data_IF_535986244341
#
_entry.id   IF_535986244341
#
_cell.length_a   1.000
_cell.length_b   1.000
_cell.length_c   1.000
_cell.angle_alpha   90.00
_cell.angle_beta   90.00
_cell.angle_gamma   90.00
#
_symmetry.space_group_name_H-M   'P 1'
#
loop_
_entity.id
_entity.type
_entity.pdbx_description
1 polymer ?
#
# COMPACT_ATOMS: atom_id res chain seq x y z
N UNK A 1 -47.59 -66.47 -9.95
CA UNK A 1 -47.68 -65.89 -8.21
C UNK A 1 -46.12 -64.46 -8.18
N UNK A 2 -46.54 -63.50 -8.56
CA UNK A 2 -45.14 -62.42 -8.81
C UNK A 2 -45.09 -61.73 -7.60
N UNK A 3 -43.38 -62.05 -7.37
CA UNK A 3 -42.93 -60.81 -6.14
C UNK A 3 -41.51 -60.65 -6.77
N UNK A 4 -41.24 -59.30 -7.35
CA UNK A 4 -39.95 -59.01 -7.53
C UNK A 4 -39.40 -57.89 -6.28
N UNK A 5 -38.88 -58.43 -5.43
CA UNK A 5 -38.63 -57.63 -4.06
C UNK A 5 -37.56 -56.28 -4.64
N UNK A 6 -38.68 -55.26 -4.58
CA UNK A 6 -38.01 -53.80 -5.25
C UNK A 6 -36.55 -53.51 -3.83
N UNK A 7 -35.94 -53.34 -5.27
CA UNK A 7 -34.34 -52.21 -4.32
C UNK A 7 -34.95 -51.16 -3.63
N UNK A 8 -34.66 -51.01 -2.16
CA UNK A 8 -34.68 -50.11 -1.46
C UNK A 8 -33.59 -48.98 -1.97
N UNK A 9 -33.79 -47.84 -2.71
CA UNK A 9 -33.14 -46.56 -3.01
C UNK A 9 -32.90 -46.12 -1.87
N UNK A 10 -31.52 -45.93 -1.89
CA UNK A 10 -30.94 -45.42 -0.28
C UNK A 10 -31.01 -44.12 -1.08
N UNK A 11 -31.69 -43.04 0.00
CA UNK A 11 -31.80 -41.62 -0.60
C UNK A 11 -30.17 -41.38 -0.14
N UNK A 12 -29.21 -40.16 -0.77
CA UNK A 12 -28.11 -39.90 -0.38
C UNK A 12 -28.37 -39.42 0.80
N UNK A 13 -27.33 -40.06 1.64
CA UNK A 13 -27.06 -39.02 3.12
C UNK A 13 -27.41 -37.24 2.87
N UNK A 14 -28.01 -37.01 3.70
CA UNK A 14 -28.19 -35.18 3.75
C UNK A 14 -26.82 -35.44 4.97
N UNK A 15 -25.80 -35.18 4.14
CA UNK A 15 -24.59 -34.26 4.37
C UNK A 15 -24.99 -33.26 4.90
N UNK A 16 -24.99 -32.50 6.31
CA UNK A 16 -24.89 -31.56 6.54
C UNK A 16 -24.19 -30.42 5.99
N UNK A 17 -24.10 -29.49 4.65
CA UNK A 17 -23.76 -28.54 4.27
C UNK A 17 -22.76 -27.57 5.37
N UNK A 18 -21.77 -27.93 5.50
CA UNK A 18 -21.28 -26.75 6.71
C UNK A 18 -21.80 -25.06 6.28
N UNK A 19 -21.70 -24.61 7.28
CA UNK A 19 -22.27 -23.27 7.42
C UNK A 19 -21.63 -22.55 6.35
N UNK A 20 -21.68 -21.89 5.34
CA UNK A 20 -21.07 -20.97 4.19
C UNK A 20 -20.29 -20.13 5.43
N UNK A 21 -18.96 -20.34 6.07
CA UNK A 21 -17.98 -19.43 6.58
C UNK A 21 -17.98 -18.14 6.07
N UNK A 22 -18.57 -17.08 6.92
CA UNK A 22 -19.15 -15.95 6.62
C UNK A 22 -17.30 -15.61 6.27
N UNK A 23 -17.19 -15.19 4.77
CA UNK A 23 -16.13 -14.18 4.71
C UNK A 23 -15.29 -13.16 5.23
N UNK A 24 -14.97 -13.56 5.75
CA UNK A 24 -13.79 -12.67 6.70
C UNK A 24 -14.11 -11.33 6.24
N UNK A 25 -13.98 -10.26 6.53
CA UNK A 25 -14.06 -9.11 5.79
C UNK A 25 -12.63 -8.72 5.10
N UNK A 26 -12.57 -9.16 3.74
CA UNK A 26 -11.09 -8.61 3.58
C UNK A 26 -10.97 -7.21 3.95
N UNK A 27 -9.20 -6.58 3.88
CA UNK A 27 -8.74 -5.54 3.75
C UNK A 27 -9.07 -5.15 2.62
N UNK A 28 -9.39 -3.93 2.44
CA UNK A 28 -9.64 -2.75 1.34
C UNK A 28 -8.72 -2.94 -0.04
N UNK A 29 -7.12 -3.10 0.67
CA UNK A 29 -6.37 -3.58 -0.40
C UNK A 29 -5.60 -4.44 0.96
N UNK A 30 -5.00 -5.69 0.83
CA UNK A 30 -3.91 -6.35 1.03
C UNK A 30 -2.80 -5.79 0.55
N UNK A 31 -2.80 -4.70 0.77
CA UNK A 31 -1.17 -3.63 0.71
C UNK A 31 -0.84 -3.80 2.50
N UNK A 32 0.41 -5.02 2.14
CA UNK A 32 1.78 -4.96 3.09
C UNK A 32 0.48 -4.59 4.33
N UNK A 33 -0.28 -4.60 5.05
CA UNK A 33 -0.10 -4.59 6.25
C UNK A 33 0.08 -4.33 7.45
N UNK A 34 1.49 -5.12 7.25
CA UNK A 34 2.66 -5.31 8.30
C UNK A 34 3.64 -5.01 7.50
N UNK A 35 4.90 -3.52 7.77
CA UNK A 35 6.26 -4.07 7.19
C UNK A 35 7.11 -5.43 7.35
N UNK A 36 6.51 -6.33 8.47
CA UNK A 36 7.15 -7.45 8.66
C UNK A 36 6.60 -8.65 7.63
N UNK A 37 5.89 -8.64 7.12
CA UNK A 37 5.14 -10.11 6.08
C UNK A 37 5.43 -9.81 4.68
N UNK A 38 6.63 -9.71 4.25
CA UNK A 38 7.63 -9.49 3.32
C UNK A 38 7.36 -11.40 2.43
N UNK A 39 6.50 -12.15 3.10
CA UNK A 39 6.18 -13.41 2.74
C UNK A 39 4.86 -13.55 2.03
N UNK A 40 3.97 -12.13 1.88
CA UNK A 40 3.32 -12.22 0.83
C UNK A 40 3.79 -12.33 -0.64
N UNK A 41 3.70 -13.60 -0.94
CA UNK A 41 4.27 -14.17 -2.03
C UNK A 41 4.21 -12.76 -3.44
N UNK A 42 5.32 -12.23 -3.89
CA UNK A 42 5.09 -11.68 -4.97
C UNK A 42 4.75 -10.41 -4.94
N UNK A 43 5.03 -9.79 -3.76
CA UNK A 43 4.49 -8.25 -3.72
C UNK A 43 5.99 -7.58 -4.31
N UNK A 44 7.07 -7.99 -4.39
CA UNK A 44 8.44 -7.37 -5.22
C UNK A 44 8.41 -8.24 -6.06
N UNK A 45 8.81 -7.70 -7.33
CA UNK A 45 9.20 -8.38 -8.56
C UNK A 45 10.38 -9.33 -8.22
N UNK A 46 10.47 -10.45 -9.17
CA UNK A 46 11.73 -11.13 -9.17
C UNK A 46 13.06 -10.85 -9.66
N UNK A 47 13.10 -9.77 -10.14
CA UNK A 47 14.29 -8.55 -10.94
C UNK A 47 14.43 -7.93 -9.89
N UNK A 48 15.74 -7.53 -9.45
CA UNK A 48 16.72 -7.19 -8.22
C UNK A 48 16.47 -5.75 -8.69
N UNK A 49 16.40 -5.28 -10.26
CA UNK A 49 16.80 -4.28 -10.47
C UNK A 49 15.43 -3.31 -10.38
N UNK A 50 14.50 -4.09 -10.20
CA UNK A 50 13.29 -3.74 -9.56
C UNK A 50 13.19 -2.82 -8.82
N UNK A 51 13.89 -3.66 -7.50
CA UNK A 51 13.80 -3.22 -6.08
C UNK A 51 14.89 -2.08 -6.07
N UNK A 52 15.91 -2.10 -6.48
CA UNK A 52 16.95 -1.22 -6.45
C UNK A 52 16.03 0.01 -7.29
N UNK A 53 15.47 -0.07 -7.91
CA UNK A 53 15.05 1.16 -8.82
C UNK A 53 13.67 2.00 -8.22
N UNK A 54 13.10 0.73 -7.05
CA UNK A 54 11.87 1.28 -6.23
C UNK A 54 12.69 2.40 -4.93
N UNK A 55 13.72 1.80 -4.59
CA UNK A 55 14.47 2.35 -3.50
C UNK A 55 14.98 3.55 -4.03
N UNK A 56 15.56 4.13 -4.74
CA UNK A 56 15.77 4.80 -5.50
C UNK A 56 14.69 6.21 -6.10
N UNK A 57 13.90 5.33 -6.11
CA UNK A 57 12.75 6.36 -6.58
C UNK A 57 12.15 7.10 -5.16
N UNK A 58 12.16 6.48 -4.20
CA UNK A 58 11.49 6.31 -2.53
C UNK A 58 12.51 7.40 -2.03
N UNK A 59 13.88 6.89 -2.75
CA UNK A 59 14.72 8.40 -1.83
C UNK A 59 14.57 9.46 -2.48
N UNK A 60 14.45 9.79 -4.15
CA UNK A 60 14.46 10.82 -4.92
C UNK A 60 12.91 11.37 -4.47
N UNK A 61 11.64 11.64 -3.95
CA UNK A 61 10.34 11.70 -3.83
C UNK A 61 10.59 11.99 -2.23
N UNK A 62 11.59 11.36 -1.37
CA UNK A 62 11.53 11.76 0.26
C UNK A 62 12.60 12.88 0.22
N UNK A 63 13.23 13.09 -0.37
CA UNK A 63 14.36 14.31 -0.82
C UNK A 63 13.67 15.70 -1.18
N UNK A 64 12.74 15.18 -2.56
CA UNK A 64 12.13 16.24 -3.03
C UNK A 64 11.13 17.09 -1.96
N UNK A 65 10.20 16.00 -1.09
CA UNK A 65 9.62 16.27 -0.36
C UNK A 65 10.41 17.33 0.78
N UNK A 66 10.74 16.81 1.81
CA UNK A 66 11.96 17.03 2.67
C UNK A 66 12.28 18.97 2.28
N UNK A 67 12.79 19.20 1.14
CA UNK A 67 13.73 20.19 0.59
C UNK A 67 12.27 21.03 -0.54
N UNK A 68 11.03 20.56 -0.35
CA UNK A 68 9.86 21.37 -0.86
C UNK A 68 9.73 22.81 -0.02
N UNK A 69 8.92 23.44 -0.66
CA UNK A 69 7.91 24.60 -0.24
C UNK A 69 7.20 24.27 0.90
N UNK A 70 6.97 24.73 2.02
CA UNK A 70 5.82 23.55 3.19
C UNK A 70 4.18 23.70 2.53
N UNK A 71 3.97 24.33 1.65
CA UNK A 71 2.51 24.96 0.75
C UNK A 71 2.61 23.39 -0.18
N UNK A 72 3.55 22.89 -0.43
CA UNK A 72 3.59 22.30 -1.98
C UNK A 72 3.56 20.51 -1.65
N UNK A 73 4.36 20.87 -0.17
CA UNK A 73 4.98 19.49 0.05
C UNK A 73 3.75 19.07 1.02
N UNK A 74 2.59 19.95 1.76
CA UNK A 74 1.36 19.66 1.95
C UNK A 74 0.29 19.02 0.76
N UNK A 75 0.27 20.03 0.07
CA UNK A 75 -0.87 19.66 -1.33
C UNK A 75 -0.49 18.30 -1.54
N UNK A 76 1.32 17.72 -1.67
CA UNK A 76 1.37 16.16 -1.92
C UNK A 76 0.91 15.43 -1.47
N UNK A 77 1.06 15.96 0.19
CA UNK A 77 0.46 14.67 1.30
C UNK A 77 -0.87 14.46 1.65
N UNK A 78 -1.61 16.05 1.11
CA UNK A 78 -3.02 15.57 1.27
C UNK A 78 -3.79 14.86 -0.02
N UNK A 79 -2.87 14.85 -1.26
CA UNK A 79 -3.13 14.27 -2.51
C UNK A 79 -2.99 12.67 -2.45
N UNK A 80 -1.88 12.60 -1.38
CA UNK A 80 -2.05 11.21 -1.27
C UNK A 80 -2.79 10.46 -0.53
N UNK A 81 -2.73 10.94 1.34
CA UNK A 81 -3.22 10.47 2.18
C UNK A 81 -4.16 11.29 2.85
N UNK A 82 -5.23 12.12 1.86
CA UNK A 82 -5.72 13.29 2.52
C UNK A 82 -5.55 14.28 3.32
N UNK A 83 -6.46 15.19 3.98
CA UNK A 83 -6.01 16.18 5.30
C UNK A 83 -6.33 15.61 6.33
N UNK A 84 -5.64 16.06 7.50
CA UNK A 84 -5.79 15.50 8.83
C UNK A 84 -6.91 15.15 9.36
N UNK A 85 -8.00 15.73 9.01
CA UNK A 85 -9.45 15.44 9.30
C UNK A 85 -9.92 14.44 8.34
N UNK A 86 -9.48 14.53 6.87
CA UNK A 86 -9.84 13.32 6.32
C UNK A 86 -9.66 11.67 6.45
N UNK A 87 -8.15 11.44 7.32
CA UNK A 87 -7.44 10.91 8.03
C UNK A 87 -8.23 9.71 9.43
N UNK A 88 -8.72 11.49 10.23
CA UNK A 88 -9.28 10.91 11.53
C UNK A 88 -10.80 10.58 11.26
N UNK A 89 -11.25 11.18 10.13
CA UNK A 89 -12.65 10.83 9.31
C UNK A 89 -12.68 9.29 8.66
N UNK A 90 -11.77 8.33 8.50
CA UNK A 90 -11.63 7.31 7.66
C UNK A 90 -11.50 7.63 6.22
N UNK A 91 -11.51 8.58 5.85
CA UNK A 91 -11.90 8.85 4.49
C UNK A 91 -11.10 8.56 3.52
N UNK A 92 -10.96 7.50 2.72
CA UNK A 92 -10.73 6.42 1.41
C UNK A 92 -10.61 6.48 0.03
N UNK A 93 -11.66 7.14 0.14
CA UNK A 93 -12.52 6.82 -2.00
C UNK A 93 -11.31 7.64 -2.62
N UNK A 94 -11.06 8.66 -1.99
CA UNK A 94 -10.08 9.27 -3.57
C UNK A 94 -8.49 9.47 -2.95
N UNK A 95 -8.26 8.99 -1.63
CA UNK A 95 -6.85 9.15 -0.98
C UNK A 95 -6.74 7.57 -0.56
N UNK A 96 -5.29 7.32 -0.28
CA UNK A 96 -4.67 6.13 0.26
C UNK A 96 -5.41 6.04 1.89
N UNK A 97 -5.95 4.77 2.62
CA UNK A 97 -5.65 4.84 4.14
C UNK A 97 -4.94 5.39 4.47
N UNK A 98 -5.08 6.22 5.69
CA UNK A 98 -3.40 6.65 6.63
C UNK A 98 -2.70 5.53 6.94
N UNK A 99 -3.40 4.22 7.24
CA UNK A 99 -2.02 3.37 7.29
C UNK A 99 -1.58 2.38 6.66
N UNK A 100 -1.72 3.41 5.54
CA UNK A 100 -0.98 2.16 4.05
C UNK A 100 0.27 2.50 3.99
N UNK A 101 1.25 1.29 3.99
CA UNK A 101 2.83 1.16 3.76
C UNK A 101 2.83 1.66 2.03
N UNK A 102 3.18 2.69 2.40
CA UNK A 102 3.40 3.19 0.66
C UNK A 102 5.16 3.05 -0.04
N UNK A 103 6.03 2.89 1.21
CA UNK A 103 7.44 2.81 0.72
C UNK A 103 7.72 1.31 1.16
N UNK A 104 8.33 0.62 0.38
CA UNK A 104 8.58 -0.56 0.29
C UNK A 104 9.57 -0.60 1.49
N UNK A 105 10.76 0.41 1.81
CA UNK A 105 11.82 0.46 3.17
C UNK A 105 10.91 1.06 3.97
N UNK A 106 10.89 0.48 5.27
CA UNK A 106 10.45 0.76 5.90
C UNK A 106 11.13 1.95 6.95
N UNK A 107 12.44 2.41 6.20
CA UNK A 107 13.20 3.26 7.34
C UNK A 107 12.67 4.65 6.17
N UNK A 108 11.83 4.36 4.98
CA UNK A 108 11.70 6.12 4.64
C UNK A 108 9.98 5.64 4.36
N UNK A 109 9.10 4.71 5.01
CA UNK A 109 8.20 4.96 5.53
C UNK A 109 8.24 6.18 6.88
N UNK A 110 8.71 5.11 7.60
CA UNK A 110 9.71 6.24 8.95
C UNK A 110 9.63 7.46 8.50
N UNK A 111 10.25 8.04 7.97
CA UNK A 111 10.77 9.31 7.20
C UNK A 111 9.48 10.27 6.66
N UNK A 112 8.73 9.40 5.72
CA UNK A 112 7.38 9.93 5.49
C UNK A 112 6.21 10.43 6.60
N UNK A 113 5.82 9.09 7.45
CA UNK A 113 5.30 9.17 8.47
C UNK A 113 5.73 10.42 9.31
N UNK A 114 6.97 10.66 9.73
CA UNK A 114 7.62 11.81 10.48
C UNK A 114 7.32 13.23 9.58
N UNK A 115 7.72 13.75 7.98
CA UNK A 115 7.03 14.49 7.64
C UNK A 115 5.66 15.30 6.99
N UNK A 116 4.73 13.78 7.41
CA UNK A 116 3.53 14.14 7.20
C UNK A 116 2.94 14.50 8.68
N UNK A 117 3.29 14.12 9.84
CA UNK A 117 3.15 14.41 11.86
C UNK A 117 3.48 15.89 11.68
N UNK A 118 4.88 16.24 10.95
CA UNK A 118 5.43 17.81 11.37
C UNK A 118 4.55 19.03 10.31
N UNK A 119 4.00 18.64 9.03
CA UNK A 119 3.05 19.41 8.01
C UNK A 119 1.71 19.22 8.87
N UNK A 120 1.19 17.97 9.28
CA UNK A 120 0.08 18.57 10.54
C UNK A 120 0.35 19.13 11.38
N UNK A 121 1.43 19.25 11.81
CA UNK A 121 1.60 20.14 13.34
C UNK A 121 1.64 21.74 12.36
N UNK A 122 1.86 22.03 11.77
CA UNK A 122 1.91 22.97 11.26
C UNK A 122 3.67 23.63 10.83
N UNK A 123 4.23 22.26 11.06
CA UNK A 123 5.87 22.99 10.77
C UNK A 123 6.03 22.56 9.66
N UNK A 124 7.29 22.73 8.78
CA UNK A 124 7.97 22.43 7.88
C UNK A 124 8.56 21.16 7.93
N UNK A 125 8.33 20.10 6.91
CA UNK A 125 8.91 19.03 6.99
C UNK A 125 10.46 18.92 6.50
N UNK A 126 11.50 19.66 7.33
CA UNK A 126 13.28 19.93 6.41
C UNK A 126 14.10 18.77 7.11
N UNK A 127 14.95 18.42 6.70
CA UNK A 127 15.72 17.09 7.36
C UNK A 127 15.99 17.36 8.60
N UNK A 128 16.26 18.60 9.00
CA UNK A 128 17.14 19.23 10.41
C UNK A 128 15.87 18.61 11.42
N UNK A 129 14.66 19.48 10.88
CA UNK A 129 13.45 19.29 11.56
C UNK A 129 13.04 17.26 12.04
N UNK A 130 13.00 16.68 11.22
CA UNK A 130 12.67 15.19 10.84
C UNK A 130 13.76 14.52 11.27
N UNK A 131 14.82 14.86 11.80
CA UNK A 131 16.01 14.44 12.47
C UNK A 131 16.22 15.06 13.72
N UNK A 132 15.22 15.50 14.08
CA UNK A 132 15.60 15.99 15.62
C UNK A 132 14.37 14.99 15.87
N UNK A 133 13.14 14.91 15.34
CA UNK A 133 12.05 13.86 16.08
C UNK A 133 12.52 12.64 16.02
N UNK A 134 13.53 12.28 15.18
CA UNK A 134 13.96 10.52 15.22
C UNK A 134 15.22 10.77 16.26
N UNK A 135 15.73 12.01 16.96
CA UNK A 135 16.46 11.71 17.91
C UNK A 135 15.74 11.69 19.51
N UNK A 136 14.51 12.37 19.17
CA UNK A 136 13.34 12.31 20.41
C UNK A 136 12.80 10.69 20.74
N UNK A 137 12.96 10.73 19.20
CA UNK A 137 12.64 8.39 19.76
C UNK A 137 13.28 8.01 19.65
N UNK A 138 14.77 8.19 19.68
CA UNK A 138 15.62 7.27 19.82
C UNK A 138 16.02 6.17 18.67
N UNK A 139 15.42 6.58 17.68
CA UNK A 139 15.83 6.22 16.18
C UNK A 139 17.09 6.79 15.26
N UNK A 140 17.78 7.65 15.42
CA UNK A 140 18.94 8.01 14.68
C UNK A 140 19.83 7.45 13.94
N UNK A 141 20.06 6.16 15.07
CA UNK A 141 21.34 5.43 14.47
C UNK A 141 20.64 4.38 13.42
N UNK A 142 19.29 4.08 13.22
CA UNK A 142 18.53 3.44 12.10
C UNK A 142 18.14 4.16 10.81
N UNK A 143 18.03 5.64 11.26
CA UNK A 143 17.69 6.93 10.21
C UNK A 143 19.02 7.28 9.66
N UNK A 144 19.99 7.43 10.49
CA UNK A 144 21.33 7.79 9.58
C UNK A 144 21.91 7.82 8.61
N UNK A 145 21.74 6.51 7.96
CA UNK A 145 22.04 6.37 6.28
C UNK A 145 20.94 7.09 5.37
N UNK A 146 19.95 6.93 5.29
CA UNK A 146 19.01 7.57 4.49
C UNK A 146 18.48 9.19 4.87
N UNK A 147 18.76 9.30 6.01
CA UNK A 147 19.31 10.65 6.35
C UNK A 147 19.99 11.99 5.79
N UNK A 148 21.29 11.36 5.54
CA UNK A 148 22.51 11.42 4.98
C UNK A 148 22.66 11.70 3.77
N UNK A 149 21.63 10.80 3.22
CA UNK A 149 21.51 10.38 1.58
C UNK A 149 20.63 11.49 1.31
N UNK A 150 19.66 11.95 1.99
CA UNK A 150 18.30 13.20 1.75
C UNK A 150 19.06 14.19 1.35
N UNK A 151 19.89 14.31 2.77
CA UNK A 151 20.94 15.83 2.72
C UNK A 151 22.09 16.14 2.06
N UNK A 152 22.66 15.14 1.10
CA UNK A 152 23.66 14.29 0.29
C UNK A 152 23.63 13.91 -0.64
N UNK A 153 22.50 13.96 -1.48
CA UNK A 153 22.97 12.18 -2.70
C UNK A 153 23.92 12.17 -2.88
N UNK A 154 24.08 11.09 -3.19
CA UNK A 154 25.44 10.31 -3.89
C UNK A 154 25.61 11.09 -5.21
N UNK A 155 27.14 11.40 -5.61
CA UNK A 155 27.36 11.67 -6.82
C UNK A 155 27.35 10.85 -7.90
N UNK A 156 26.75 11.46 -9.13
CA UNK A 156 26.39 10.40 -9.92
C UNK A 156 24.56 10.64 -11.10
N UNK A 157 23.77 11.18 -9.85
CA UNK A 157 22.33 11.09 -10.21
C UNK A 157 21.76 12.84 -9.66
N UNK A 158 21.10 13.50 -10.96
CA UNK A 158 20.61 14.61 -10.95
C UNK A 158 19.62 14.45 -9.26
N UNK A 159 19.79 15.68 -8.22
CA UNK A 159 19.36 15.63 -7.23
C UNK A 159 17.47 16.27 -7.27
N UNK A 160 16.92 15.42 -6.98
CA UNK A 160 15.42 15.46 -7.23
C UNK A 160 14.92 16.98 -6.99
N UNK A 161 14.26 17.60 -7.71
CA UNK A 161 13.52 19.09 -7.18
C UNK A 161 12.10 18.79 -6.64
N UNK A 162 12.43 19.84 -5.56
CA UNK A 162 10.91 19.99 -5.10
C UNK A 162 9.98 20.17 -6.01
N UNK A 163 10.62 20.34 -7.57
CA UNK A 163 9.38 20.91 -8.76
C UNK A 163 9.38 19.08 -9.57
N UNK A 164 10.02 18.19 -8.87
CA UNK A 164 9.35 16.95 -9.51
C UNK A 164 8.43 16.91 -8.40
N UNK A 165 8.01 16.71 -6.99
CA UNK A 165 7.75 16.13 -6.32
C UNK A 165 6.25 15.71 -6.38
N UNK A 166 5.33 16.06 -7.26
CA UNK A 166 4.17 16.02 -7.84
C UNK A 166 4.41 14.36 -8.67
N UNK A 167 5.08 14.37 -9.66
CA UNK A 167 5.56 13.39 -10.61
C UNK A 167 6.36 11.95 -9.73
N UNK A 168 7.26 12.72 -8.90
CA UNK A 168 8.05 11.44 -8.11
C UNK A 168 6.87 10.86 -7.15
N UNK A 169 5.98 11.22 -6.88
CA UNK A 169 4.63 10.87 -6.09
C UNK A 169 3.68 10.11 -6.71
N UNK A 170 3.55 10.26 -7.64
CA UNK A 170 2.47 10.07 -8.91
C UNK A 170 3.52 8.54 -9.11
N UNK A 171 4.54 8.66 -9.81
CA UNK A 171 5.36 7.30 -9.94
C UNK A 171 5.39 6.36 -8.82
N UNK A 172 5.33 7.06 -6.99
CA UNK A 172 5.48 6.04 -6.47
C UNK A 172 4.42 4.89 -6.07
N UNK A 173 2.92 5.58 -6.25
CA UNK A 173 1.85 5.32 -6.07
C UNK A 173 1.59 4.07 -7.01
N UNK A 174 1.77 4.47 -8.66
CA UNK A 174 1.81 3.53 -9.69
C UNK A 174 2.95 2.44 -9.01
N UNK A 175 4.19 2.71 -8.67
CA UNK A 175 4.73 1.41 -8.49
C UNK A 175 4.10 0.36 -6.98
N UNK A 176 3.42 1.28 -6.08
CA UNK A 176 2.56 0.64 -5.00
C UNK A 176 1.40 -0.48 -5.28
N UNK A 177 0.34 0.16 -6.39
CA UNK A 177 -0.32 -0.17 -6.96
C UNK A 177 0.00 -1.37 -7.44
N UNK A 178 0.74 -1.60 -8.40
CA UNK A 178 1.50 -2.26 -9.13
C UNK A 178 2.35 -3.35 -7.72
N UNK A 179 2.68 -3.46 -6.72
CA UNK A 179 2.67 -4.18 -5.61
C UNK A 179 1.78 -4.81 -5.14
N UNK A 180 0.66 -4.04 -5.13
CA UNK A 180 -0.43 -4.24 -4.51
C UNK A 180 -1.54 -5.64 -5.30
N UNK A 181 -1.44 -4.83 -6.87
CA UNK A 181 -2.29 -5.90 -7.68
C UNK A 181 -1.33 -7.53 -7.95
N UNK A 182 0.06 -7.54 -7.66
CA UNK A 182 1.15 -9.19 -8.06
C UNK A 182 0.15 -9.46 -6.49
N UNK A 183 0.57 -8.65 -5.29
CA UNK A 183 0.21 -9.61 -4.35
C UNK A 183 -1.20 -10.04 -4.08
N UNK A 184 -2.59 -9.08 -4.86
CA UNK A 184 -3.40 -9.91 -4.97
C UNK A 184 -3.50 -11.03 -5.92
N UNK A 185 -3.12 -11.21 -7.27
CA UNK A 185 -2.72 -12.34 -8.15
C UNK A 185 -1.89 -13.58 -7.47
N UNK A 186 -0.98 -13.23 -6.09
CA UNK A 186 -0.58 -14.40 -5.71
C UNK A 186 -1.79 -14.98 -5.06
N UNK A 187 -2.45 -14.24 -3.97
CA UNK A 187 -3.47 -14.70 -3.21
C UNK A 187 -4.67 -15.69 -4.08
N UNK A 188 -4.75 -14.92 -5.07
CA UNK A 188 -5.46 -15.64 -6.01
C UNK A 188 -5.56 -17.43 -5.97
N UNK A 189 -3.83 -17.24 -7.03
CA UNK A 189 -3.32 -18.62 -6.85
C UNK A 189 -3.57 -19.72 -5.63
N UNK A 190 -3.17 -18.99 -4.58
CA UNK A 190 -3.39 -19.53 -2.99
C UNK A 190 -4.51 -19.89 -2.54
N UNK A 191 -5.66 -18.80 -3.11
CA UNK A 191 -6.69 -19.62 -2.94
C UNK A 191 -7.51 -20.40 -3.38
N UNK A 192 -6.84 -20.32 -4.82
CA UNK A 192 -7.15 -21.83 -5.53
C UNK A 192 -6.89 -23.05 -5.14
N UNK A 193 -5.74 -22.66 -5.06
CA UNK A 193 -5.17 -24.00 -4.05
C UNK A 193 -5.81 -24.77 -2.98
N UNK A 194 -6.18 -24.12 -2.06
CA UNK A 194 -7.11 -24.10 -0.96
C UNK A 194 -8.42 -24.20 -0.17
N UNK A 195 -9.28 -23.72 -1.01
CA UNK A 195 -10.24 -23.31 -1.12
C UNK A 195 -11.37 -24.29 -1.50
N UNK A 196 -12.23 -24.72 -1.26
CA UNK A 196 -13.40 -25.38 -1.99
C UNK A 196 -13.73 -24.88 -3.54
N UNK A 197 -14.03 -25.50 -4.28
CA UNK A 197 -14.90 -24.58 -5.33
C UNK A 197 -16.00 -23.64 -5.28
N UNK A 198 -16.84 -24.30 -4.60
CA UNK A 198 -18.12 -23.15 -3.79
C UNK A 198 -17.86 -21.96 -3.59
N UNK A 199 -17.10 -21.73 -2.83
CA UNK A 199 -16.47 -20.41 -2.36
C UNK A 199 -15.55 -19.97 -3.35
N UNK A 200 -15.30 -20.33 -4.32
CA UNK A 200 -14.46 -19.70 -5.42
C UNK A 200 -14.66 -18.14 -5.95
N UNK A 201 -16.40 -18.55 -6.50
CA UNK A 201 -17.02 -17.57 -7.14
C UNK A 201 -17.70 -16.01 -6.29
N UNK A 202 -17.70 -16.86 -4.83
CA UNK A 202 -17.57 -15.30 -3.63
C UNK A 202 -16.14 -14.47 -3.60
N UNK A 203 -15.30 -15.79 -2.94
CA UNK A 203 -13.76 -15.03 -3.86
C UNK A 203 -13.31 -13.81 -4.63
N UNK A 204 -13.52 -14.58 -6.01
CA UNK A 204 -14.01 -13.85 -7.14
C UNK A 204 -14.56 -11.90 -7.37
N UNK A 205 -15.69 -11.82 -6.70
CA UNK A 205 -16.48 -11.05 -6.85
C UNK A 205 -16.07 -9.68 -5.77
N UNK A 206 -15.32 -10.49 -4.44
CA UNK A 206 -14.93 -9.36 -3.69
C UNK A 206 -13.63 -8.85 -3.66
N UNK A 207 -13.07 -9.93 -4.62
CA UNK A 207 -11.40 -9.30 -5.21
C UNK A 207 -11.54 -8.12 -6.04
N UNK A 208 -12.72 -8.81 -7.18
CA UNK A 208 -13.05 -7.71 -8.54
C UNK A 208 -13.56 -6.13 -7.52
N UNK A 209 -14.55 -6.38 -6.65
CA UNK A 209 -15.12 -5.24 -5.75
C UNK A 209 -13.79 -4.48 -5.19
N UNK A 210 -12.64 -4.53 -4.85
CA UNK A 210 -11.77 -4.15 -4.42
C UNK A 210 -10.76 -3.49 -5.46
N UNK A 211 -10.55 -4.29 -6.35
CA UNK A 211 -9.85 -3.94 -7.87
C UNK A 211 -10.75 -2.62 -8.28
N UNK A 212 -11.59 -2.54 -8.36
CA UNK A 212 -12.57 -1.42 -9.07
C UNK A 212 -12.96 0.23 -7.99
N UNK A 213 -12.57 -0.63 -6.83
CA UNK A 213 -12.37 0.55 -5.46
C UNK A 213 -10.91 1.36 -5.57
N UNK A 214 -9.82 0.41 -5.74
CA UNK A 214 -8.29 0.34 -5.51
C UNK A 214 -8.09 1.74 -7.05
N UNK A 215 -8.55 1.05 -8.19
CA UNK A 215 -8.70 1.73 -9.78
C UNK A 215 -9.15 3.35 -9.36
N UNK A 216 -10.33 3.43 -9.07
CA UNK A 216 -10.93 4.54 -9.07
C UNK A 216 -10.23 5.73 -7.35
N UNK A 217 -9.66 5.17 -7.00
CA UNK A 217 -9.14 5.68 -5.97
C UNK A 217 -7.45 6.26 -6.47
N UNK A 218 -7.24 5.05 -6.98
CA UNK A 218 -5.39 5.86 -7.94
C UNK A 218 -5.56 6.76 -9.27
N UNK A 219 -7.18 6.74 -9.38
CA UNK A 219 -7.18 7.75 -10.80
C UNK A 219 -7.41 9.12 -9.83
N UNK A 220 -8.10 9.00 -8.72
CA UNK A 220 -8.28 10.72 -8.24
C UNK A 220 -7.17 10.84 -7.73
N UNK A 221 -6.08 10.30 -7.20
CA UNK A 221 -5.04 10.80 -6.73
C UNK A 221 -4.18 11.26 -7.75
N UNK A 222 -4.26 10.39 -9.32
CA UNK A 222 -3.31 11.05 -9.74
C UNK A 222 -3.83 11.64 -10.72
N UNK A 223 -5.17 12.30 -10.84
CA UNK A 223 -5.50 13.75 -11.15
C UNK A 223 -5.60 14.78 -10.51
N UNK A 224 -5.32 14.40 -9.32
CA UNK A 224 -5.29 15.30 -7.93
C UNK A 224 -3.39 16.28 -8.01
N UNK A 225 -2.88 15.23 -8.39
CA UNK A 225 -1.51 15.30 -8.52
C UNK A 225 -0.81 16.04 -9.95
N UNK A 226 -1.51 15.73 -10.47
CA UNK A 226 -1.23 16.34 -11.78
C UNK A 226 -1.99 17.97 -11.65
N UNK A 227 -2.51 18.37 -11.13
CA UNK A 227 -3.16 19.69 -10.60
C UNK A 227 -2.45 20.77 -9.89
N UNK A 228 -1.38 19.97 -9.28
CA UNK A 228 0.02 20.48 -8.28
C UNK A 228 1.05 21.08 -9.25
#
# INVERSE_FOLDING_TARGET
MIVMAENPEVAPPDVPQPPATAIEPLPELETVTAADDLTLTGAVGEDTAEVDNTLALELDMLTALLWAPPARARQVVEALIGSRADRDAGTTSTVLPASSVVFLSAVHQDVFNTAVTLLDEGSPATPVLVNARFADRGLTTRTRSVMLEIASPRHGRPVADSADLPHLAAALIDGWYRRGYRALLARMTQVTAERPTAELAGHWTALTGHQQAAETRWLAIRDTLARI
#
